data_IF_587411310888
#
_entry.id   IF_587411310888
#
_cell.length_a   1.000
_cell.length_b   1.000
_cell.length_c   1.000
_cell.angle_alpha   90.00
_cell.angle_beta   90.00
_cell.angle_gamma   90.00
#
_symmetry.space_group_name_H-M   'P 1'
#
loop_
_entity.id
_entity.type
_entity.pdbx_description
1 polymer ?
#
# COMPACT_ATOMS: atom_id res chain seq x y z
N UNK A 1 5.47 31.33 -12.48
CA UNK A 1 4.21 30.44 -13.56
C UNK A 1 5.04 30.08 -14.17
N UNK A 2 5.12 28.55 -14.30
CA UNK A 2 6.46 28.03 -15.45
C UNK A 2 5.17 26.41 -15.46
N UNK A 3 4.84 27.10 -16.96
CA UNK A 3 3.81 25.90 -17.13
C UNK A 3 4.95 24.92 -17.79
N UNK A 4 4.78 23.75 -17.43
CA UNK A 4 5.19 22.31 -17.47
C UNK A 4 4.63 21.68 -18.56
N UNK A 5 4.76 21.91 -20.18
CA UNK A 5 3.94 20.77 -21.13
C UNK A 5 3.97 19.88 -21.04
N UNK A 6 3.23 18.72 -20.53
CA UNK A 6 3.27 17.09 -20.74
C UNK A 6 2.98 16.98 -22.93
N UNK A 7 4.64 16.87 -22.94
CA UNK A 7 4.99 15.96 -24.08
C UNK A 7 4.44 14.36 -24.08
N UNK A 8 3.31 14.42 -24.31
CA UNK A 8 2.47 12.90 -24.77
C UNK A 8 3.88 12.26 -26.18
N UNK A 9 4.54 11.27 -25.70
CA UNK A 9 5.26 10.50 -26.91
C UNK A 9 4.35 9.37 -27.11
N UNK A 10 3.84 9.14 -28.08
CA UNK A 10 2.89 7.59 -28.48
C UNK A 10 4.46 6.92 -28.42
N UNK A 11 4.46 6.10 -27.63
CA UNK A 11 5.28 5.44 -28.50
C UNK A 11 3.98 3.44 -28.38
N UNK A 12 4.09 3.54 -30.00
CA UNK A 12 3.44 2.12 -30.63
C UNK A 12 4.31 0.86 -30.32
N UNK A 13 4.33 0.31 -29.59
CA UNK A 13 4.75 -1.12 -29.28
C UNK A 13 4.53 -2.16 -28.34
N UNK A 14 3.70 -3.05 -28.68
CA UNK A 14 2.49 -4.47 -27.98
C UNK A 14 4.30 -4.83 -27.29
N UNK A 15 4.50 -4.72 -26.07
CA UNK A 15 4.52 -5.32 -25.03
C UNK A 15 4.59 -5.04 -24.21
N UNK A 16 3.85 -6.24 -22.94
CA UNK A 16 3.03 -5.95 -21.44
C UNK A 16 4.36 -5.56 -20.61
N UNK A 17 4.47 -4.66 -20.42
CA UNK A 17 5.08 -3.70 -19.40
C UNK A 17 4.41 -3.51 -18.13
N UNK A 18 3.95 -4.59 -17.57
CA UNK A 18 3.27 -4.54 -16.21
C UNK A 18 3.84 -5.06 -15.18
N UNK A 19 4.92 -4.91 -15.21
CA UNK A 19 5.97 -5.65 -14.34
C UNK A 19 6.11 -4.39 -12.97
N UNK A 20 5.76 -5.17 -11.81
CA UNK A 20 5.34 -4.69 -10.35
C UNK A 20 6.75 -4.00 -10.44
N UNK A 21 6.85 -3.00 -9.44
CA UNK A 21 8.46 -2.22 -8.90
C UNK A 21 8.83 -2.89 -7.65
N UNK A 22 9.48 -4.02 -7.70
CA UNK A 22 9.99 -5.51 -6.90
C UNK A 22 11.44 -5.67 -7.62
N UNK A 23 12.67 -4.91 -7.92
CA UNK A 23 13.67 -5.22 -8.11
C UNK A 23 14.35 -5.79 -6.98
N UNK A 24 15.47 -7.01 -7.68
CA UNK A 24 16.20 -7.47 -7.03
C UNK A 24 17.49 -6.61 -7.57
N UNK A 25 18.37 -6.43 -5.94
CA UNK A 25 19.56 -5.75 -6.08
C UNK A 25 20.37 -6.71 -5.41
N UNK A 26 21.83 -6.37 -5.56
CA UNK A 26 22.86 -7.60 -4.71
C UNK A 26 22.96 -7.57 -3.58
N UNK A 27 22.32 -6.73 -2.71
CA UNK A 27 21.90 -6.75 -0.69
C UNK A 27 20.50 -7.03 -0.72
N UNK A 28 19.63 -7.08 -1.75
CA UNK A 28 18.20 -7.04 -1.00
C UNK A 28 17.30 -7.06 -2.52
N UNK A 29 16.07 -6.56 -2.14
CA UNK A 29 15.00 -6.36 -2.85
C UNK A 29 14.45 -4.83 -2.80
N UNK A 30 13.96 -4.01 -3.72
CA UNK A 30 13.90 -2.60 -3.52
C UNK A 30 12.47 -2.72 -4.24
N UNK A 31 11.31 -2.64 -3.20
CA UNK A 31 9.81 -2.66 -3.02
C UNK A 31 9.40 -0.91 -3.09
N UNK A 32 8.59 -0.52 -4.36
CA UNK A 32 7.74 0.49 -4.08
C UNK A 32 6.17 -0.08 -4.21
N UNK A 33 5.34 0.70 -3.31
CA UNK A 33 4.23 0.02 -2.52
C UNK A 33 3.18 1.72 -2.70
N UNK A 34 2.19 1.61 -3.32
CA UNK A 34 0.74 2.67 -2.88
C UNK A 34 -0.07 2.28 -1.77
N UNK A 35 -0.40 2.37 -0.75
CA UNK A 35 -1.50 1.87 0.11
C UNK A 35 -2.79 3.22 0.62
N UNK A 36 -3.70 2.46 0.61
CA UNK A 36 -5.11 3.37 0.62
C UNK A 36 -5.41 3.14 2.41
N UNK A 37 -5.88 4.65 2.91
CA UNK A 37 -6.10 4.59 3.86
C UNK A 37 -7.97 5.09 3.98
N UNK A 38 -8.65 3.99 4.46
CA UNK A 38 -10.04 4.07 3.82
C UNK A 38 -10.69 4.45 5.81
N UNK A 39 -10.97 5.00 5.57
CA UNK A 39 -11.72 5.13 6.86
C UNK A 39 -13.12 5.46 6.74
N UNK A 40 -14.58 5.16 7.97
CA UNK A 40 -15.39 5.11 7.83
C UNK A 40 -15.80 4.50 9.31
N UNK A 41 -16.78 5.07 10.13
CA UNK A 41 -17.19 5.21 11.41
C UNK A 41 -16.06 5.11 12.12
N UNK A 42 -14.87 5.82 12.01
CA UNK A 42 -14.17 5.65 13.21
C UNK A 42 -13.33 4.22 13.23
N UNK A 43 -13.49 3.49 12.30
CA UNK A 43 -12.62 2.23 12.13
C UNK A 43 -12.06 2.12 10.54
N UNK A 44 -10.86 2.10 10.43
CA UNK A 44 -9.86 1.68 9.38
C UNK A 44 -10.32 0.33 8.74
N UNK A 45 -10.20 0.59 7.31
CA UNK A 45 -10.16 -1.16 6.64
C UNK A 45 -9.30 -1.47 6.24
N UNK A 46 -8.57 -2.69 6.50
CA UNK A 46 -7.96 -3.99 6.32
C UNK A 46 -7.44 -4.56 5.57
N UNK A 47 -7.04 -5.41 5.16
CA UNK A 47 -6.45 -6.84 4.57
C UNK A 47 -6.16 -7.64 5.65
N UNK A 48 -6.80 -9.13 5.87
CA UNK A 48 -6.11 -10.02 6.77
C UNK A 48 -6.02 -11.11 5.80
N UNK A 49 -5.05 -12.33 6.03
CA UNK A 49 -4.86 -13.26 5.37
C UNK A 49 -4.72 -14.63 6.62
N UNK A 50 -3.99 -15.21 6.01
CA UNK A 50 -3.92 -16.72 7.40
C UNK A 50 -2.51 -16.57 8.10
N UNK A 51 -2.68 -15.51 8.30
CA UNK A 51 -1.37 -14.62 9.14
C UNK A 51 -1.72 -14.02 10.25
N UNK A 52 -1.12 -13.87 11.31
CA UNK A 52 -1.32 -13.31 12.47
C UNK A 52 -1.48 -11.63 12.47
N UNK A 53 -1.67 -11.03 11.71
CA UNK A 53 -1.54 -9.55 11.28
C UNK A 53 -2.35 -8.67 10.13
N UNK A 54 -2.95 -7.43 10.09
CA UNK A 54 -3.07 -7.21 8.94
C UNK A 54 -2.16 -5.93 8.40
N UNK A 55 -3.07 -5.51 7.25
CA UNK A 55 -2.06 -4.61 6.46
C UNK A 55 -2.99 -3.60 5.75
N UNK A 56 -2.64 -2.42 5.00
CA UNK A 56 -3.64 -1.39 4.32
C UNK A 56 -3.61 -2.22 2.93
N UNK A 57 -5.12 -1.79 2.60
CA UNK A 57 -5.38 -2.15 1.32
C UNK A 57 -4.64 -1.34 0.18
N UNK A 58 -4.10 -2.29 -0.94
CA UNK A 58 -2.59 -1.74 -1.70
C UNK A 58 -1.87 -2.40 -1.67
N UNK A 59 -0.81 -2.06 -3.07
CA UNK A 59 -0.10 -3.05 -3.45
C UNK A 59 0.96 -2.39 -4.20
N UNK A 60 1.93 -3.39 -4.73
CA UNK A 60 2.77 -2.61 -5.37
C UNK A 60 2.97 -1.58 -6.82
N UNK A 61 3.60 -1.16 -7.27
CA UNK A 61 3.88 0.43 -8.27
C UNK A 61 4.11 -1.06 -9.19
N UNK A 62 3.09 -0.60 -11.05
CA UNK A 62 3.71 -1.17 -11.75
C UNK A 62 4.53 -0.21 -12.85
N UNK A 63 5.45 -0.89 -13.19
CA UNK A 63 5.98 -0.01 -14.09
C UNK A 63 5.03 0.93 -14.65
N UNK A 64 5.39 2.35 -15.14
CA UNK A 64 4.64 3.15 -15.90
C UNK A 64 3.57 3.71 -15.43
N UNK A 65 2.98 3.29 -14.17
CA UNK A 65 2.61 4.02 -13.34
C UNK A 65 2.36 5.06 -12.13
N UNK A 66 2.10 6.28 -11.64
CA UNK A 66 2.21 6.77 -9.96
C UNK A 66 1.77 6.56 -9.23
N UNK A 67 2.19 6.73 -8.15
CA UNK A 67 1.70 6.31 -7.29
C UNK A 67 0.23 6.47 -6.70
N UNK A 68 -0.26 7.67 -7.39
CA UNK A 68 -1.96 7.96 -7.36
C UNK A 68 -2.59 6.43 -8.21
N UNK A 69 -1.84 6.38 -9.80
CA UNK A 69 -2.49 5.31 -10.41
C UNK A 69 -2.85 3.86 -9.61
N UNK A 70 -1.51 3.87 -8.91
CA UNK A 70 -1.38 2.68 -8.70
C UNK A 70 -2.40 2.34 -7.11
N UNK A 71 -2.56 3.14 -6.53
CA UNK A 71 -3.51 3.20 -4.93
C UNK A 71 -4.80 2.81 -5.94
N UNK A 72 -5.28 3.85 -6.73
CA UNK A 72 -6.99 3.96 -7.47
C UNK A 72 -7.19 2.18 -8.13
N UNK A 73 -6.24 1.71 -8.50
CA UNK A 73 -6.14 0.36 -9.12
C UNK A 73 -6.43 -0.70 -7.94
N UNK A 74 -5.40 -0.52 -7.03
CA UNK A 74 -5.36 -1.37 -5.79
C UNK A 74 -6.83 -1.13 -5.03
N UNK A 75 -7.01 -0.48 -4.78
CA UNK A 75 -8.36 -0.12 -3.88
C UNK A 75 -9.73 -1.22 -4.64
N UNK A 76 -9.75 -0.74 -6.31
CA UNK A 76 -10.66 -1.31 -6.97
C UNK A 76 -10.64 -2.82 -7.26
N UNK A 77 -9.54 -3.04 -7.16
CA UNK A 77 -8.96 -4.98 -7.06
C UNK A 77 -9.26 -5.26 -6.08
N UNK A 78 -9.04 -4.92 -5.00
CA UNK A 78 -9.64 -5.57 -3.40
C UNK A 78 -10.43 -5.14 -3.00
N UNK A 79 -11.30 -4.40 -3.31
CA UNK A 79 -12.32 -3.88 -2.95
C UNK A 79 -13.46 -3.77 -3.52
N UNK A 80 -14.02 -4.17 -5.27
CA UNK A 80 -14.69 -3.81 -6.28
C UNK A 80 -15.02 -2.16 -6.15
N UNK A 81 -14.46 -1.24 -5.47
CA UNK A 81 -15.07 -0.18 -5.69
C UNK A 81 -13.87 0.97 -6.13
N UNK A 82 -14.03 2.01 -7.06
CA UNK A 82 -13.70 2.94 -7.43
C UNK A 82 -13.64 4.25 -6.37
N UNK A 83 -12.35 4.61 -5.63
CA UNK A 83 -12.31 5.86 -4.49
C UNK A 83 -11.38 6.51 -4.94
N UNK A 84 -11.76 8.11 -4.79
CA UNK A 84 -11.31 9.26 -5.30
C UNK A 84 -9.91 9.30 -4.11
N UNK A 85 -8.79 9.74 -4.26
CA UNK A 85 -8.18 9.95 -3.15
C UNK A 85 -8.14 11.40 -3.25
N UNK A 86 -8.19 11.91 -1.34
CA UNK A 86 -8.70 13.13 -0.52
C UNK A 86 -6.81 13.71 -0.98
N UNK A 87 -6.06 12.95 -0.50
CA UNK A 87 -4.63 13.30 -0.19
C UNK A 87 -3.39 12.66 -0.28
N UNK A 88 -2.25 12.74 -0.09
CA UNK A 88 -1.26 11.87 0.66
C UNK A 88 -1.10 12.01 2.15
N UNK A 89 -0.91 11.04 2.65
CA UNK A 89 -1.25 11.36 4.13
C UNK A 89 0.50 11.02 4.62
N UNK A 90 1.19 9.70 4.08
CA UNK A 90 2.77 9.67 4.13
C UNK A 90 3.30 8.86 3.43
N UNK A 91 4.50 9.07 3.48
CA UNK A 91 5.33 8.04 2.84
C UNK A 91 6.62 7.57 3.89
N UNK A 92 6.53 6.44 3.55
CA UNK A 92 7.17 4.85 5.04
C UNK A 92 8.61 4.69 4.35
N UNK A 93 9.29 4.54 4.52
CA UNK A 93 10.84 3.74 4.32
C UNK A 93 10.91 2.98 5.07
N UNK A 94 10.99 1.67 4.99
CA UNK A 94 11.01 0.09 5.56
C UNK A 94 12.02 -0.38 5.58
N UNK A 95 13.00 -0.61 6.35
CA UNK A 95 13.77 -2.08 5.82
C UNK A 95 13.39 -3.00 7.32
N UNK A 96 13.14 -4.30 6.62
CA UNK A 96 12.82 -5.89 7.16
C UNK A 96 13.29 -6.23 6.32
N UNK A 97 13.09 -7.80 7.15
CA UNK A 97 13.33 -9.58 5.85
C UNK A 97 11.90 -9.69 6.18
N UNK A 98 12.01 -10.53 4.74
CA UNK A 98 10.83 -11.17 4.29
C UNK A 98 10.48 -12.23 4.79
N UNK A 99 9.02 -12.91 4.76
CA UNK A 99 8.94 -13.69 6.18
C UNK A 99 7.90 -14.71 4.95
N UNK A 100 7.57 -14.09 3.47
CA UNK A 100 6.75 -15.15 2.44
C UNK A 100 7.67 -15.77 1.96
N UNK A 101 7.73 -17.23 1.56
CA UNK A 101 7.83 -18.01 0.74
C UNK A 101 9.06 -17.46 -0.47
N UNK A 102 8.78 -16.64 -0.99
CA UNK A 102 9.30 -16.03 -2.33
C UNK A 102 10.17 -15.24 -1.79
N UNK A 103 10.52 -14.59 -0.32
CA UNK A 103 11.52 -13.61 -0.17
C UNK A 103 11.86 -13.88 1.24
N UNK A 104 11.45 -15.04 1.71
CA UNK A 104 12.49 -15.54 2.90
C UNK A 104 13.28 -15.46 3.37
N UNK A 105 13.99 -14.58 4.50
CA UNK A 105 15.41 -13.78 5.19
C UNK A 105 15.82 -12.82 3.92
N UNK A 106 14.91 -12.66 2.71
CA UNK A 106 15.73 -11.50 2.20
C UNK A 106 15.52 -9.88 2.86
N UNK A 107 16.61 -9.37 2.96
CA UNK A 107 16.27 -7.58 3.24
C UNK A 107 15.93 -7.40 2.02
N UNK A 108 14.66 -6.25 2.23
CA UNK A 108 13.78 -5.88 1.80
C UNK A 108 13.70 -4.22 2.09
N UNK A 109 14.08 -3.31 1.07
CA UNK A 109 14.12 -1.93 1.26
C UNK A 109 12.60 -1.14 0.53
N UNK A 110 11.98 -1.48 1.46
CA UNK A 110 10.20 -1.05 1.25
C UNK A 110 9.99 0.84 0.97
N UNK A 111 9.74 1.56 0.11
CA UNK A 111 8.95 2.56 0.02
C UNK A 111 7.87 2.75 -0.31
N UNK A 112 6.66 3.11 0.64
CA UNK A 112 5.25 3.04 0.77
C UNK A 112 5.13 4.32 0.82
N UNK A 113 3.57 4.73 -0.47
CA UNK A 113 3.01 6.00 -0.39
C UNK A 113 1.26 5.47 0.12
N UNK A 114 1.18 6.23 1.59
CA UNK A 114 -0.09 6.18 1.90
C UNK A 114 -1.17 7.35 1.46
N UNK A 115 -2.08 6.93 0.96
CA UNK A 115 -3.34 8.00 0.49
C UNK A 115 -4.65 7.78 1.23
N UNK A 116 -5.16 8.77 2.02
CA UNK A 116 -6.52 9.05 2.60
C UNK A 116 -7.28 9.12 1.31
N UNK A 117 -8.51 8.06 1.17
CA UNK A 117 -9.48 8.01 -0.10
C UNK A 117 -10.49 8.77 0.61
N UNK A 118 -11.37 9.18 -0.41
CA UNK A 118 -12.86 9.83 -0.40
C UNK A 118 -13.62 8.53 -0.05
N UNK A 119 -14.38 8.09 0.71
CA UNK A 119 -15.30 6.85 0.72
C UNK A 119 -16.41 7.25 1.36
N UNK A 120 -17.12 6.77 -0.47
CA UNK A 120 -18.52 6.48 -0.51
C UNK A 120 -19.26 6.43 0.78
N UNK A 121 -20.52 6.94 0.83
CA UNK A 121 -21.56 6.42 2.26
C UNK A 121 -22.29 5.76 1.81
N UNK A 122 -22.25 5.26 0.75
CA UNK A 122 -23.08 3.47 0.54
C UNK A 122 -21.57 2.55 0.34
N UNK A 123 -20.19 2.47 0.59
CA UNK A 123 -19.37 1.89 0.20
C UNK A 123 -19.66 0.57 1.08
N UNK A 124 -19.91 -0.03 0.29
CA UNK A 124 -19.59 -1.48 1.00
C UNK A 124 -18.48 -2.87 -0.02
N UNK A 125 -17.82 -3.11 0.64
CA UNK A 125 -16.73 -4.10 -0.14
C UNK A 125 -17.13 -5.30 -0.48
N UNK A 126 -16.21 -5.66 -1.85
CA UNK A 126 -16.45 -6.97 -1.70
C UNK A 126 -15.97 -7.92 -0.90
N UNK A 127 -16.60 -8.74 -0.35
CA UNK A 127 -15.89 -9.92 1.11
C UNK A 127 -14.48 -10.47 0.52
N UNK A 128 -14.02 -10.77 -0.07
CA UNK A 128 -12.82 -11.62 -0.82
C UNK A 128 -12.29 -11.35 -2.00
N UNK A 129 -10.98 -11.33 -1.49
CA UNK A 129 -9.96 -11.48 -3.07
C UNK A 129 -8.78 -12.35 -2.85
N UNK A 130 -7.83 -12.21 -3.37
CA UNK A 130 -6.90 -13.14 -3.98
C UNK A 130 -5.74 -12.63 -3.58
N UNK A 131 -4.36 -13.11 -3.06
CA UNK A 131 -3.06 -12.80 -3.16
C UNK A 131 -2.52 -13.38 -4.53
N UNK A 132 -1.64 -13.15 -5.60
CA UNK A 132 -0.72 -13.54 -6.54
C UNK A 132 -0.47 -14.84 -5.92
N UNK A 133 -0.32 -15.49 -5.15
CA UNK A 133 0.19 -17.01 -4.59
C UNK A 133 -0.98 -17.50 -4.06
N UNK A 134 -2.07 -17.73 -4.78
CA UNK A 134 -3.85 -17.80 -4.30
C UNK A 134 -3.85 -17.56 -2.71
N UNK A 135 -2.91 -17.14 -2.14
CA UNK A 135 -4.19 -16.89 -0.37
C UNK A 135 -5.03 -16.49 -0.36
N UNK A 136 -5.90 -16.41 0.11
CA UNK A 136 -7.33 -16.23 0.34
C UNK A 136 -6.93 -14.94 1.24
N UNK A 137 -7.67 -13.77 1.22
CA UNK A 137 -7.61 -12.52 1.60
C UNK A 137 -9.05 -11.99 2.18
N UNK A 138 -9.17 -11.55 2.92
CA UNK A 138 -10.91 -10.89 2.90
C UNK A 138 -10.23 -9.49 4.13
N UNK A 139 -11.35 -9.07 3.71
CA UNK A 139 -11.04 -7.41 3.95
C UNK A 139 -11.87 -7.29 5.84
N UNK A 140 -11.08 -6.35 6.72
CA UNK A 140 -11.79 -6.26 7.61
C UNK A 140 -11.81 -5.21 8.47
N UNK A 141 -12.77 -4.76 9.03
CA UNK A 141 -12.73 -2.86 9.97
C UNK A 141 -12.30 -3.08 10.96
N UNK A 142 -11.31 -2.07 11.29
CA UNK A 142 -10.64 -2.30 12.94
C UNK A 142 -10.85 -1.03 13.49
N UNK A 143 -11.35 -1.08 14.53
CA UNK A 143 -10.84 0.15 15.67
C UNK A 143 -9.41 0.27 15.37
N UNK A 144 -8.97 1.79 15.67
CA UNK A 144 -7.63 1.84 15.81
C UNK A 144 -7.14 1.97 17.62
N UNK A 145 -8.41 1.20 18.52
CA UNK A 145 -8.36 0.69 19.98
C UNK A 145 -7.95 -0.41 19.64
N UNK A 146 -8.30 -0.96 18.76
CA UNK A 146 -8.25 -2.95 18.78
C UNK A 146 -6.63 -3.15 19.04
N UNK A 147 -6.26 -4.14 19.61
CA UNK A 147 -5.49 -4.43 19.90
C UNK A 147 -4.62 -6.08 19.03
N UNK A 148 -5.29 -5.42 17.88
CA UNK A 148 -4.05 -6.45 16.83
C UNK A 148 -3.17 -5.97 15.92
N UNK A 149 -2.40 -6.84 15.55
CA UNK A 149 -1.16 -6.43 15.16
C UNK A 149 -1.77 -6.27 13.71
N UNK A 150 -1.08 -4.72 13.00
CA UNK A 150 -1.37 -3.91 11.65
C UNK A 150 -0.28 -3.35 11.52
N UNK A 151 -0.26 -3.54 9.99
CA UNK A 151 0.87 -2.74 9.63
C UNK A 151 0.46 -1.49 8.84
N UNK A 152 1.16 -0.51 8.55
CA UNK A 152 1.92 0.34 8.91
C UNK A 152 1.66 0.29 10.84
N UNK A 153 2.63 0.21 11.55
CA UNK A 153 1.72 0.38 13.03
C UNK A 153 1.72 1.45 13.31
N UNK A 154 2.24 2.72 13.19
CA UNK A 154 2.25 3.88 13.13
C UNK A 154 0.69 4.05 13.00
N UNK A 155 -0.09 3.90 12.46
CA UNK A 155 -1.72 4.15 11.57
C UNK A 155 -2.34 4.06 12.80
N UNK A 156 -2.40 3.07 13.97
CA UNK A 156 -2.74 2.95 15.01
C UNK A 156 -2.69 4.31 15.72
N UNK A 157 -1.82 5.36 15.58
CA UNK A 157 -1.33 6.71 16.42
C UNK A 157 -2.03 7.73 15.35
N UNK A 158 -1.59 7.80 14.31
CA UNK A 158 -1.23 8.72 13.60
C UNK A 158 -3.04 9.63 12.85
N UNK A 159 -3.71 8.12 12.83
CA UNK A 159 -5.08 8.00 12.60
C UNK A 159 -5.94 8.44 13.47
N UNK A 160 -5.67 8.12 14.14
CA UNK A 160 -6.50 9.06 15.66
C UNK A 160 -6.74 10.46 15.81
N UNK A 161 -5.37 11.34 14.73
CA UNK A 161 -5.47 12.83 14.85
C UNK A 161 -5.12 13.27 13.50
N UNK A 162 -5.55 12.54 12.20
CA UNK A 162 -4.91 12.85 11.44
C UNK A 162 -4.84 14.66 10.94
N UNK A 163 -3.40 15.02 10.13
CA UNK A 163 -2.92 16.33 10.09
C UNK A 163 -3.04 16.29 8.23
N UNK A 164 -3.25 17.53 7.82
CA UNK A 164 -3.22 18.01 6.40
C UNK A 164 -1.74 17.85 5.59
N UNK A 165 -0.68 17.79 6.41
CA UNK A 165 0.53 17.59 6.48
C UNK A 165 0.93 16.19 5.64
N UNK A 166 1.83 15.76 4.98
CA UNK A 166 2.36 14.68 4.90
C UNK A 166 3.58 14.34 5.49
N UNK A 167 3.54 13.27 6.32
CA UNK A 167 4.60 13.02 7.44
C UNK A 167 5.00 11.56 6.55
N UNK A 168 6.27 11.57 6.91
CA UNK A 168 7.27 10.64 6.60
C UNK A 168 7.99 10.35 7.94
N UNK A 169 7.91 8.18 7.69
CA UNK A 169 8.18 7.56 8.59
C UNK A 169 9.32 6.67 8.22
N UNK A 170 10.40 6.38 9.46
CA UNK A 170 11.49 5.68 8.77
C UNK A 170 11.64 4.46 9.53
N UNK A 171 11.04 2.66 9.32
CA UNK A 171 11.36 1.63 10.22
C UNK A 171 12.63 0.96 9.28
N UNK A 172 13.79 0.74 10.48
CA UNK A 172 15.16 0.00 9.93
C UNK A 172 15.23 -1.08 10.89
N UNK A 173 14.84 -2.80 10.27
CA UNK A 173 14.58 -3.70 11.39
C UNK A 173 16.60 -4.22 11.26
N UNK A 174 17.63 -3.96 10.24
CA UNK A 174 18.73 -4.24 9.74
C UNK A 174 19.82 -4.45 11.04
N UNK A 175 19.67 -3.30 11.97
CA UNK A 175 20.12 -3.71 13.43
C UNK A 175 19.94 -4.53 14.41
N UNK A 176 18.56 -5.15 14.49
CA UNK A 176 18.25 -6.01 15.02
C UNK A 176 18.66 -7.80 14.87
N UNK A 177 19.35 -7.71 13.56
CA UNK A 177 19.80 -8.82 13.31
C UNK A 177 21.49 -9.38 13.05
N UNK A 178 22.25 -8.08 13.55
CA UNK A 178 23.76 -8.33 13.76
C UNK A 178 24.51 -8.57 14.97
#
# INVERSE_FOLDING_TARGET
>A
MADIARETTERNGEGTMNKDMCVACDDGILNIRAGAIIMKDGKLLLVGNDRDYLYSVGGRLKFGETAEDAVVREVFEETGVRMEIDRLGFVHENYFYGDAPSNLNKLIYEISFFFYMKVPSDFAPISESFTEDNSKEHLVWVSLDEDRKMYPEFFRNELKNPTDTVKHFTKDERAINR
#
